data_IF_795316455790
#
_entry.id   IF_795316455790
#
_cell.length_a   1.000
_cell.length_b   1.000
_cell.length_c   1.000
_cell.angle_alpha   90.00
_cell.angle_beta   90.00
_cell.angle_gamma   90.00
#
_symmetry.space_group_name_H-M   'P 1'
#
loop_
_entity.id
_entity.type
_entity.pdbx_description
1 polymer ?
#
# COMPACT_ATOMS: atom_id res chain seq x y z
N UNK A 1 -10.96 -19.28 -12.40
CA UNK A 1 -10.12 -17.99 -12.53
C UNK A 1 -9.94 -17.20 -13.66
N UNK A 2 -9.99 -17.82 -14.87
CA UNK A 2 -9.85 -17.02 -16.22
C UNK A 2 -10.63 -15.68 -16.45
N UNK A 3 -12.45 -16.28 -15.81
CA UNK A 3 -13.17 -15.34 -16.10
C UNK A 3 -12.86 -13.85 -14.90
N UNK A 4 -12.94 -14.17 -13.57
CA UNK A 4 -12.50 -13.38 -12.81
C UNK A 4 -11.18 -12.19 -13.23
N UNK A 5 -10.07 -12.94 -13.73
CA UNK A 5 -8.88 -12.34 -14.00
C UNK A 5 -9.42 -11.63 -15.73
N UNK A 6 -10.35 -11.76 -16.23
CA UNK A 6 -10.57 -11.37 -17.54
C UNK A 6 -11.85 -9.87 -16.73
N UNK A 7 -12.26 -9.63 -15.82
CA UNK A 7 -13.07 -8.87 -14.78
C UNK A 7 -12.03 -7.87 -14.08
N UNK A 8 -10.86 -8.10 -14.08
CA UNK A 8 -10.27 -7.66 -13.53
C UNK A 8 -9.83 -5.68 -14.02
N UNK A 9 -10.31 -4.72 -13.49
CA UNK A 9 -10.34 -3.28 -13.24
C UNK A 9 -8.91 -2.56 -12.46
N UNK A 10 -7.86 -2.77 -13.11
CA UNK A 10 -6.83 -2.35 -11.97
C UNK A 10 -6.82 -0.71 -12.37
N UNK A 11 -7.17 0.04 -11.44
CA UNK A 11 -6.92 1.71 -11.57
C UNK A 11 -6.95 1.86 -9.85
N UNK A 12 -6.44 3.43 -9.83
CA UNK A 12 -6.72 4.08 -8.45
C UNK A 12 -8.08 3.77 -7.80
N UNK A 13 -9.05 4.24 -8.42
CA UNK A 13 -10.20 4.22 -8.06
C UNK A 13 -10.88 2.49 -7.71
N UNK A 14 -10.66 1.81 -8.10
CA UNK A 14 -10.97 -0.06 -7.88
C UNK A 14 -9.95 -0.17 -6.57
N UNK A 15 -8.74 -0.21 -6.64
CA UNK A 15 -7.84 -0.27 -5.84
C UNK A 15 -8.68 0.52 -4.40
N UNK A 16 -8.65 2.14 -4.26
CA UNK A 16 -9.22 2.34 -3.19
C UNK A 16 -10.85 1.73 -2.90
N UNK A 17 -11.78 1.83 -3.84
CA UNK A 17 -12.77 1.15 -3.27
C UNK A 17 -12.71 -0.17 -2.61
N UNK A 18 -11.55 -1.14 -2.95
CA UNK A 18 -11.15 -2.41 -2.35
C UNK A 18 -10.89 -2.17 -1.45
N UNK A 19 -9.91 -0.86 -0.59
CA UNK A 19 -9.40 -0.91 0.40
C UNK A 19 -10.28 -0.16 1.35
N UNK A 20 -11.33 0.52 0.74
CA UNK A 20 -12.67 0.78 2.00
C UNK A 20 -13.50 -0.29 2.02
N UNK A 21 -13.55 -1.59 1.45
CA UNK A 21 -14.34 -2.32 1.78
C UNK A 21 -13.84 -3.57 2.90
N UNK A 22 -12.52 -3.15 3.50
CA UNK A 22 -11.70 -3.57 4.12
C UNK A 22 -12.14 -2.73 5.35
N UNK A 23 -12.24 -1.66 5.42
CA UNK A 23 -12.73 -0.95 6.51
C UNK A 23 -13.11 -1.04 7.65
N UNK A 24 -12.39 -0.70 9.06
CA UNK A 24 -12.87 -1.94 10.37
C UNK A 24 -12.58 -2.93 10.57
N UNK A 25 -11.85 -3.39 9.60
CA UNK A 25 -11.08 -5.10 9.40
C UNK A 25 -9.79 -5.02 10.55
N UNK A 26 -9.82 -5.97 12.15
CA UNK A 26 -8.92 -6.03 12.69
C UNK A 26 -7.36 -6.14 12.14
N UNK A 27 -6.58 -5.47 12.76
CA UNK A 27 -4.89 -5.49 13.03
C UNK A 27 -5.23 -6.91 13.14
N UNK A 28 -4.56 -8.09 12.60
CA UNK A 28 -3.67 -9.06 12.63
C UNK A 28 -1.98 -9.19 12.09
N UNK A 29 -1.49 -9.22 12.89
CA UNK A 29 0.35 -9.46 12.73
C UNK A 29 0.12 -10.87 11.78
N UNK A 30 0.62 -10.48 10.73
CA UNK A 30 0.63 -11.46 9.37
C UNK A 30 -0.03 -11.94 8.79
N UNK A 31 -1.62 -11.22 9.09
CA UNK A 31 -2.93 -11.44 8.19
C UNK A 31 -3.30 -10.38 7.01
N UNK A 32 -3.62 -11.75 6.02
CA UNK A 32 -3.88 -10.97 4.96
C UNK A 32 -5.17 -11.95 4.79
N UNK A 33 -6.26 -11.72 4.90
CA UNK A 33 -7.37 -12.10 4.68
C UNK A 33 -8.67 -10.98 5.46
N UNK A 34 -9.53 -11.03 4.59
CA UNK A 34 -10.40 -10.04 5.10
C UNK A 34 -11.13 -10.40 6.89
N UNK A 35 -10.67 -11.29 7.24
CA UNK A 35 -10.72 -11.30 8.72
C UNK A 35 -9.59 -10.66 9.59
N UNK A 36 -8.50 -10.24 8.92
CA UNK A 36 -7.82 -9.80 9.83
C UNK A 36 -6.28 -9.36 8.86
N UNK A 37 -5.79 -8.35 8.92
CA UNK A 37 -4.63 -8.04 7.85
C UNK A 37 -3.53 -7.02 8.78
N UNK A 38 -1.99 -7.27 8.75
CA UNK A 38 -1.26 -6.32 8.78
C UNK A 38 -0.84 -4.91 8.02
N UNK A 39 -0.31 -4.41 8.30
CA UNK A 39 0.11 -3.10 7.42
C UNK A 39 0.04 -3.43 5.56
N UNK A 40 1.32 -4.29 5.85
CA UNK A 40 1.56 -4.94 4.47
C UNK A 40 0.78 -5.91 3.83
N UNK A 41 0.25 -6.90 4.52
CA UNK A 41 -0.95 -7.66 4.36
C UNK A 41 -2.35 -7.56 3.87
N UNK A 42 -2.92 -5.96 4.38
CA UNK A 42 -3.85 -4.65 3.58
C UNK A 42 -3.51 -4.46 2.41
N UNK A 43 -2.24 -4.33 2.16
CA UNK A 43 -1.98 -3.71 0.71
C UNK A 43 -1.79 -4.94 -0.27
N UNK A 44 -1.41 -5.99 0.49
CA UNK A 44 -1.61 -7.36 -0.65
C UNK A 44 -2.52 -7.77 -0.57
N UNK A 45 -3.36 -8.17 0.09
CA UNK A 45 -4.90 -8.10 -0.24
C UNK A 45 -6.02 -7.27 -1.30
N UNK A 46 -5.90 -6.37 -0.67
CA UNK A 46 -5.88 -5.33 -1.62
C UNK A 46 -5.52 -5.86 -3.19
N UNK A 47 -4.61 -5.41 -3.52
CA UNK A 47 -3.53 -5.59 -4.86
C UNK A 47 -3.91 -7.11 -5.37
N UNK A 48 -3.73 -8.43 -4.51
CA UNK A 48 -4.11 -9.17 -5.14
C UNK A 48 -5.83 -9.33 -5.82
N UNK A 49 -6.77 -8.74 -4.97
CA UNK A 49 -7.75 -8.77 -5.42
C UNK A 49 -7.60 -8.15 -6.95
N UNK A 50 -7.12 -7.28 -7.31
CA UNK A 50 -6.72 -6.90 -8.71
C UNK A 50 -5.75 -7.56 -9.55
N UNK A 51 -5.21 -8.93 -8.77
CA UNK A 51 -4.64 -9.74 -9.85
C UNK A 51 -2.97 -9.49 -9.77
N UNK A 52 -2.69 -8.64 -8.96
CA UNK A 52 -1.61 -7.97 -8.65
C UNK A 52 -0.48 -9.16 -7.07
N UNK A 53 0.49 -9.33 -7.76
CA UNK A 53 1.19 -9.66 -6.46
C UNK A 53 2.42 -9.51 -6.15
N UNK A 54 2.27 -8.77 -4.94
CA UNK A 54 3.26 -8.05 -4.55
C UNK A 54 4.08 -8.40 -3.33
N UNK A 55 5.53 -8.00 -3.01
CA UNK A 55 6.59 -8.57 -1.48
C UNK A 55 5.43 -8.80 -0.29
N UNK A 56 5.64 -9.57 0.80
CA UNK A 56 4.91 -9.90 1.86
C UNK A 56 5.19 -8.41 2.69
N UNK A 57 6.12 -8.05 3.17
CA UNK A 57 6.47 -7.18 4.23
C UNK A 57 6.86 -6.00 3.26
N UNK A 58 6.53 -4.73 4.12
CA UNK A 58 6.68 -3.18 3.99
C UNK A 58 7.58 -2.79 3.54
N UNK A 59 9.45 -3.19 4.25
CA UNK A 59 10.16 -3.22 4.08
C UNK A 59 10.58 -3.52 2.72
N UNK A 60 9.89 -4.69 1.91
CA UNK A 60 10.26 -5.10 0.75
C UNK A 60 9.83 -4.49 0.06
N UNK A 61 8.48 -4.01 -0.25
CA UNK A 61 7.32 -3.27 -1.04
C UNK A 61 7.92 -2.04 -1.18
N UNK A 62 9.00 -1.31 -0.45
CA UNK A 62 9.69 0.11 -0.46
C UNK A 62 10.45 0.14 -1.95
N UNK A 63 10.93 -0.99 -2.17
CA UNK A 63 11.53 -1.22 -3.35
C UNK A 63 10.63 -1.38 -4.71
N UNK A 64 9.52 -1.45 -4.52
CA UNK A 64 8.52 -1.92 -5.90
C UNK A 64 8.31 -0.54 -6.40
N UNK A 65 8.01 -0.74 -7.63
CA UNK A 65 6.89 0.52 -8.03
C UNK A 65 8.09 1.52 -8.68
N UNK A 66 7.52 3.03 -9.04
CA UNK A 66 8.50 3.81 -9.47
C UNK A 66 8.37 4.69 -8.01
N UNK A 67 9.61 5.02 -7.40
CA UNK A 67 9.49 6.14 -6.83
C UNK A 67 9.12 7.21 -7.43
N UNK A 68 8.25 7.99 -6.12
CA UNK A 68 7.57 9.19 -6.06
C UNK A 68 8.46 10.21 -5.37
N UNK A 69 8.65 11.62 -5.97
CA UNK A 69 9.38 12.03 -5.38
C UNK A 69 8.90 13.34 -4.34
N UNK A 70 8.68 13.08 -2.54
CA UNK A 70 8.04 13.66 -1.71
C UNK A 70 8.88 14.57 -1.53
N UNK A 71 9.95 15.15 -1.81
CA UNK A 71 10.93 16.71 -1.63
C UNK A 71 9.85 17.51 -1.08
N UNK A 72 9.18 18.14 -1.78
CA UNK A 72 8.28 19.42 -2.01
C UNK A 72 7.16 18.78 -1.08
N UNK A 73 6.52 18.03 -0.36
CA UNK A 73 5.38 17.69 0.26
C UNK A 73 4.62 16.70 -0.28
N UNK A 74 3.35 16.67 -0.35
CA UNK A 74 2.27 15.47 -0.88
C UNK A 74 1.88 15.85 -2.34
N UNK A 75 2.57 17.04 -3.03
CA UNK A 75 1.73 17.72 -4.35
C UNK A 75 2.23 16.63 -5.33
N UNK A 76 3.56 15.64 -5.44
CA UNK A 76 3.43 14.56 -6.29
C UNK A 76 2.59 13.00 -6.39
N UNK A 77 1.92 12.96 -5.10
CA UNK A 77 0.88 12.21 -4.81
C UNK A 77 -0.13 11.83 -5.40
N UNK A 78 -0.32 10.86 -6.06
CA UNK A 78 -1.53 10.58 -6.50
C UNK A 78 -2.39 9.42 -5.47
N UNK A 79 -3.54 9.56 -6.21
CA UNK A 79 -4.48 8.15 -5.18
C UNK A 79 -4.09 6.83 -6.19
N UNK A 80 -3.69 5.93 -5.30
CA UNK A 80 -3.20 4.59 -5.21
C UNK A 80 -1.65 4.69 -4.91
N UNK A 81 -1.08 5.54 -5.00
CA UNK A 81 0.45 5.67 -4.50
C UNK A 81 0.54 4.62 -3.08
N UNK A 82 1.79 3.95 -2.95
CA UNK A 82 1.70 3.01 -1.54
C UNK A 82 3.03 4.30 -0.79
N UNK A 83 2.34 4.66 0.55
CA UNK A 83 3.14 5.14 1.17
C UNK A 83 3.61 4.48 2.49
N UNK A 84 5.22 4.92 2.59
CA UNK A 84 6.20 3.83 3.29
C UNK A 84 6.39 4.74 4.81
N UNK A 85 6.43 4.24 5.75
CA UNK A 85 6.37 4.87 7.43
C UNK A 85 7.47 4.40 8.10
N UNK A 86 8.32 4.97 9.01
CA UNK A 86 9.67 4.75 9.99
C UNK A 86 10.14 5.50 10.26
N UNK A 87 11.60 4.94 10.32
CA UNK A 87 12.51 5.42 11.05
C UNK A 87 13.50 5.84 9.98
N UNK A 88 13.84 7.31 10.23
CA UNK A 88 14.98 8.11 9.32
C UNK A 88 16.32 7.50 9.55
N UNK A 89 16.91 7.72 8.49
CA UNK A 89 18.49 7.34 8.58
C UNK A 89 18.74 8.26 9.73
N UNK A 90 19.98 7.82 10.72
CA UNK A 90 20.77 8.89 11.62
C UNK A 90 22.27 8.86 11.18
N UNK A 91 22.90 8.90 12.04
CA UNK A 91 24.71 8.88 11.77
C UNK A 91 24.94 7.47 12.42
N UNK A 92 24.34 6.93 13.34
CA UNK A 92 24.39 5.10 13.52
C UNK A 92 23.13 4.11 13.08
N UNK A 93 22.40 4.49 12.64
CA UNK A 93 21.32 3.27 12.03
C UNK A 93 21.08 3.98 10.65
N UNK A 94 20.45 3.13 9.73
CA UNK A 94 20.08 2.86 8.42
C UNK A 94 18.65 3.29 8.47
N UNK A 95 18.04 3.79 7.64
CA UNK A 95 16.21 3.93 7.16
C UNK A 95 15.66 2.90 7.44
N UNK A 96 14.64 2.88 8.26
CA UNK A 96 14.35 1.15 8.33
C UNK A 96 12.47 2.11 8.01
N UNK A 97 12.13 1.51 6.87
CA UNK A 97 10.53 1.25 6.73
C UNK A 97 9.78 -0.33 7.71
N UNK A 98 8.86 0.04 8.60
CA UNK A 98 8.04 -0.36 9.16
C UNK A 98 6.65 -0.25 9.11
N UNK A 99 6.14 0.57 8.17
CA UNK A 99 4.58 0.72 8.17
C UNK A 99 4.42 1.01 6.49
N UNK A 100 3.22 0.66 6.23
CA UNK A 100 2.84 1.33 4.86
C UNK A 100 1.44 1.51 4.86
N UNK A 101 0.94 2.19 4.19
CA UNK A 101 -0.54 2.62 3.67
C UNK A 101 -0.82 2.87 2.17
N UNK A 102 -2.19 3.06 1.80
CA UNK A 102 -2.59 3.62 0.25
C UNK A 102 -2.97 4.56 0.11
N UNK A 103 -2.24 6.17 -0.15
CA UNK A 103 -2.58 7.11 -0.41
C UNK A 103 -4.32 7.14 -1.58
N UNK A 104 -4.70 7.92 -0.75
CA UNK A 104 -6.37 8.13 -1.22
C UNK A 104 -7.06 9.45 -2.21
N UNK A 105 -5.83 10.32 -1.96
CA UNK A 105 -5.96 11.70 -2.86
C UNK A 105 -6.73 12.32 -1.24
N UNK A 106 -6.47 14.05 -1.42
CA UNK A 106 -6.22 15.24 -0.63
C UNK A 106 -5.63 15.11 0.39
N UNK A 107 -4.49 14.34 0.53
CA UNK A 107 -3.53 14.20 1.58
C UNK A 107 -4.32 13.33 2.71
N UNK A 108 -5.31 12.61 2.18
CA UNK A 108 -5.73 11.21 2.79
C UNK A 108 -5.37 9.98 2.60
N UNK A 109 -5.29 8.77 3.39
CA UNK A 109 -4.22 7.46 3.30
C UNK A 109 -5.42 6.58 4.15
N UNK A 110 -5.23 5.40 3.06
CA UNK A 110 -6.03 4.09 4.59
C UNK A 110 -4.85 3.11 4.53
N UNK A 111 -4.70 2.64 5.75
CA UNK A 111 -3.78 1.47 6.32
C UNK A 111 -4.30 0.35 7.53
N UNK A 112 -3.81 -0.38 7.74
CA UNK A 112 -3.74 -1.23 9.09
C UNK A 112 -3.21 -0.90 10.33
N UNK A 113 -3.23 -0.24 10.92
CA UNK A 113 -3.24 -0.52 12.30
C UNK A 113 -4.29 -0.24 13.33
N UNK A 114 -4.10 -1.58 14.44
CA UNK A 114 -5.25 -1.94 15.27
C UNK A 114 -6.48 -2.07 14.13
N UNK A 115 -6.36 -1.60 13.77
CA UNK A 115 -7.88 -1.73 12.31
C UNK A 115 -7.33 -0.99 11.34
N UNK A 116 -8.38 -1.32 9.70
CA UNK A 116 -7.85 -1.12 8.81
C UNK A 116 -8.96 0.78 8.85
N UNK A 117 -8.56 1.86 8.87
CA UNK A 117 -8.72 2.93 9.16
C UNK A 117 -8.29 3.91 8.46
N UNK A 118 -8.61 5.31 7.97
CA UNK A 118 -8.43 6.38 7.30
C UNK A 118 -7.46 7.63 8.53
N UNK A 119 -6.69 8.21 8.12
CA UNK A 119 -5.55 8.73 8.58
C UNK A 119 -5.51 10.55 7.27
N UNK A 120 -4.97 10.57 7.54
CA UNK A 120 -4.75 12.20 7.00
C UNK A 120 -3.16 12.78 7.39
N UNK A 121 -2.64 14.16 6.23
CA UNK A 121 -1.64 14.38 6.60
C UNK A 121 -1.64 15.44 6.89
N UNK A 122 -2.89 16.33 6.51
CA UNK A 122 -3.40 17.54 6.95
C UNK A 122 -4.13 17.68 8.26
N UNK A 123 -3.42 18.89 9.19
CA UNK A 123 -3.30 19.10 10.55
C UNK A 123 -4.57 19.32 10.99
N UNK A 124 -5.67 20.01 9.75
CA UNK A 124 -6.97 20.91 9.71
C UNK A 124 -8.08 19.54 10.16
N UNK A 125 -7.92 18.47 9.35
CA UNK A 125 -8.67 17.60 8.99
C UNK A 125 -8.78 16.53 10.61
N UNK A 126 -10.27 15.88 10.92
CA UNK A 126 -10.53 15.47 12.06
C UNK A 126 -9.80 14.37 11.68
N UNK A 127 -8.99 13.81 10.87
CA UNK A 127 -8.70 12.32 10.69
C UNK A 127 -6.94 12.57 10.68
N UNK A 128 -6.53 13.62 11.51
CA UNK A 128 -4.95 13.80 11.17
C UNK A 128 -4.22 12.82 12.07
N UNK A 129 -3.63 12.40 11.24
CA UNK A 129 -2.53 11.10 11.77
C UNK A 129 -1.34 11.99 12.15
N UNK A 130 -0.80 12.17 13.38
CA UNK A 130 0.44 12.93 13.89
C UNK A 130 1.45 12.24 13.48
N UNK A 131 1.27 10.82 14.36
CA UNK A 131 2.36 10.15 14.14
C UNK A 131 2.88 9.30 13.27
N UNK A 132 1.95 9.38 12.14
CA UNK A 132 2.00 8.77 10.90
C UNK A 132 2.82 9.92 9.97
N UNK A 133 2.06 10.97 9.96
CA UNK A 133 2.64 12.20 9.16
C UNK A 133 4.18 12.23 9.47
N UNK A 134 4.78 12.29 11.03
CA UNK A 134 6.14 12.50 11.13
C UNK A 134 7.22 11.68 10.98
N UNK A 135 6.63 10.18 10.67
CA UNK A 135 7.27 8.82 10.14
C UNK A 135 6.92 8.83 8.88
N UNK A 136 6.50 9.58 7.89
CA UNK A 136 6.32 9.41 6.38
C UNK A 136 7.64 9.65 6.10
N UNK A 137 8.53 8.55 4.99
CA UNK A 137 9.82 8.46 4.41
C UNK A 137 9.45 8.54 3.12
N UNK A 138 9.12 7.54 2.33
CA UNK A 138 8.93 7.35 1.03
C UNK A 138 7.71 7.22 0.20
N UNK A 139 7.37 7.15 -0.77
CA UNK A 139 6.09 7.01 -1.65
C UNK A 139 6.45 6.02 -2.85
N UNK A 140 5.72 5.43 -3.38
CA UNK A 140 6.09 4.59 -4.67
C UNK A 140 4.68 4.57 -5.38
N UNK A 141 4.89 4.11 -7.31
CA UNK A 141 3.69 4.54 -7.61
C UNK A 141 3.69 3.07 -8.41
N UNK A 142 2.74 1.97 -8.28
CA UNK A 142 2.60 0.47 -8.56
C UNK A 142 1.77 0.85 -9.76
N UNK A 143 0.89 1.68 -9.83
CA UNK A 143 -0.18 1.74 -11.12
C UNK A 143 0.80 2.40 -12.25
N UNK A 144 1.31 1.66 -13.51
CA UNK A 144 2.08 1.56 -14.79
C UNK A 144 3.09 0.99 -14.32
N UNK A 145 3.62 0.31 -13.53
CA UNK A 145 4.88 -0.50 -13.02
C UNK A 145 4.77 -1.71 -12.85
N UNK A 146 3.63 -2.41 -13.28
CA UNK A 146 3.21 -4.21 -13.55
C UNK A 146 4.16 -4.48 -14.70
N UNK A 147 4.80 -5.86 -13.94
CA UNK A 147 5.93 -6.14 -14.77
C UNK A 147 7.46 -5.96 -14.56
N UNK A 148 7.53 -4.77 -13.39
CA UNK A 148 8.83 -4.42 -12.76
C UNK A 148 9.05 -5.21 -11.68
N UNK A 149 10.17 -5.20 -11.13
CA UNK A 149 10.65 -5.70 -9.90
C UNK A 149 9.83 -5.16 -8.64
N UNK A 150 9.36 -7.03 -8.27
CA UNK A 150 8.27 -6.47 -6.73
C UNK A 150 6.72 -6.67 -7.25
N UNK A 151 6.37 -6.27 -8.39
CA UNK A 151 4.99 -6.48 -9.32
C UNK A 151 5.18 -6.96 -10.29
N UNK A 152 4.27 -8.60 -9.80
CA UNK A 152 3.87 -9.49 -11.15
C UNK A 152 2.67 -9.70 -11.12
N UNK A 153 1.59 -10.31 -11.79
CA UNK A 153 0.80 -10.71 -12.24
C UNK A 153 0.49 -11.99 -11.62
N UNK A 154 -0.81 -12.51 -11.55
CA UNK A 154 -1.46 -13.62 -11.21
C UNK A 154 -0.39 -14.75 -12.23
N UNK A 155 -1.12 -14.23 -13.65
CA UNK A 155 -0.80 -14.64 -15.10
C UNK A 155 0.59 -15.20 -15.27
N UNK A 156 1.32 -14.08 -14.88
CA UNK A 156 2.97 -13.68 -14.83
C UNK A 156 3.81 -14.85 -13.53
N UNK A 157 2.92 -14.92 -13.00
CA UNK A 157 3.52 -15.29 -11.55
C UNK A 157 3.63 -17.23 -11.64
N UNK A 158 4.85 -17.99 -11.65
CA UNK A 158 4.74 -19.34 -11.68
C UNK A 158 4.36 -20.11 -10.92
N UNK A 159 3.92 -19.56 -9.32
CA UNK A 159 3.18 -19.88 -8.80
C UNK A 159 1.55 -20.39 -8.58
N UNK A 160 1.46 -19.71 -9.40
CA UNK A 160 0.39 -19.87 -10.04
C UNK A 160 -0.28 -20.29 -11.60
N UNK A 161 0.42 -20.69 -12.29
CA UNK A 161 0.42 -21.51 -13.52
C UNK A 161 0.21 -22.83 -13.23
N UNK A 162 -0.81 -23.64 -13.93
CA UNK A 162 -0.80 -24.74 -14.51
C UNK A 162 0.11 -25.26 -14.51
N UNK A 163 -0.05 -26.70 -13.44
CA UNK A 163 1.59 -27.71 -13.81
C UNK A 163 1.02 -28.52 -15.30
#
# INVERSE_FOLDING_TARGET
VDEWLKGINLSAKSLINAAYSLNGTPYLWGGTSSKGVDCSGFIKTITFLHGLILQRDASQQVHTGIPVDISAGYDNLQPGDLLFFGEKATADKNERIIHVGLYVGDKTFIHSINNVHTGSFDPESDLYDDYNTKRFLRASRILGAVGTQGISTIQSNPFYQPQ
#
